data_IF_438607938499
#
_entry.id   IF_438607938499
#
_cell.length_a   1.000
_cell.length_b   1.000
_cell.length_c   1.000
_cell.angle_alpha   90.00
_cell.angle_beta   90.00
_cell.angle_gamma   90.00
#
_symmetry.space_group_name_H-M   'P 1'
#
loop_
_entity.id
_entity.type
_entity.pdbx_description
1 polymer ?
#
# COMPACT_ATOMS: atom_id res chain seq x y z
N UNK A 1 18.71 5.93 13.89
CA UNK A 1 17.80 5.58 15.07
C UNK A 1 17.26 3.69 14.75
N UNK A 2 17.89 2.61 15.44
CA UNK A 2 17.38 1.49 15.33
C UNK A 2 16.30 1.69 16.22
N UNK A 3 15.01 0.78 15.68
CA UNK A 3 14.22 0.74 16.83
C UNK A 3 14.12 -0.32 17.49
N UNK A 4 14.72 -1.27 18.53
CA UNK A 4 14.58 -2.27 18.76
C UNK A 4 13.13 -2.53 19.64
N UNK A 5 12.36 -3.56 19.13
CA UNK A 5 10.94 -3.88 20.10
C UNK A 5 10.17 -2.48 20.80
N UNK A 6 9.52 -1.82 20.61
CA UNK A 6 8.68 -0.56 21.03
C UNK A 6 7.24 -1.19 20.77
N UNK A 7 7.00 -2.12 21.89
CA UNK A 7 5.42 -2.06 22.08
C UNK A 7 4.78 -0.77 23.45
N UNK A 8 3.97 -0.73 22.63
CA UNK A 8 2.87 0.34 22.51
C UNK A 8 2.89 1.96 24.14
N UNK A 9 3.63 2.89 23.38
CA UNK A 9 3.98 4.00 24.91
C UNK A 9 3.61 5.26 23.86
N UNK A 10 2.55 5.22 23.15
CA UNK A 10 1.66 7.01 22.82
C UNK A 10 2.25 7.64 21.08
N UNK A 11 2.72 6.41 20.21
CA UNK A 11 2.79 6.80 18.97
C UNK A 11 1.72 5.73 18.51
N UNK A 12 0.83 6.29 17.34
CA UNK A 12 -0.24 5.94 16.46
C UNK A 12 0.25 4.70 15.43
N UNK A 13 0.83 3.45 15.95
CA UNK A 13 1.14 2.67 15.35
C UNK A 13 -0.05 2.36 15.16
N UNK A 14 -0.02 1.60 13.73
CA UNK A 14 -1.64 0.89 13.42
C UNK A 14 -1.63 -0.65 14.07
N UNK A 15 -2.41 -0.64 15.26
CA UNK A 15 -2.73 -1.87 15.91
C UNK A 15 -2.99 -3.38 15.04
N UNK A 16 -3.29 -3.11 13.83
CA UNK A 16 -3.43 -3.91 12.82
C UNK A 16 -2.72 -4.45 11.98
N UNK A 17 -1.80 -4.19 11.96
CA UNK A 17 -0.42 -4.31 11.31
C UNK A 17 -0.50 -6.14 11.50
N UNK A 18 0.11 -7.29 10.57
CA UNK A 18 0.19 -8.44 10.97
C UNK A 18 1.66 -8.52 11.69
N UNK A 19 1.90 -9.41 11.86
CA UNK A 19 3.54 -10.10 12.67
C UNK A 19 4.30 -9.94 11.35
N UNK A 20 5.30 -8.98 11.52
CA UNK A 20 6.60 -8.53 10.46
C UNK A 20 7.91 -9.82 10.51
N UNK A 21 8.15 -9.82 9.91
CA UNK A 21 9.68 -10.41 9.16
C UNK A 21 10.13 -10.17 9.06
N UNK A 22 11.64 -10.19 8.76
CA UNK A 22 12.67 -9.85 8.05
C UNK A 22 13.75 -8.52 8.36
N UNK A 23 14.27 -7.81 7.71
CA UNK A 23 15.72 -6.96 7.96
C UNK A 23 14.94 -5.82 8.30
N UNK A 24 15.10 -4.99 9.62
CA UNK A 24 14.53 -3.41 9.42
C UNK A 24 14.03 -2.49 8.91
N UNK A 25 13.11 -2.40 8.65
CA UNK A 25 13.18 -0.91 7.82
C UNK A 25 13.24 0.30 8.43
N UNK A 26 14.39 1.41 7.98
CA UNK A 26 13.92 2.89 9.10
C UNK A 26 13.03 3.80 8.78
N UNK A 27 12.56 4.61 9.67
CA UNK A 27 11.31 5.38 9.24
C UNK A 27 12.38 6.35 9.97
N UNK A 28 11.78 7.91 8.98
CA UNK A 28 12.62 9.00 9.35
C UNK A 28 11.46 9.87 9.02
N UNK A 29 11.36 11.17 9.78
CA UNK A 29 10.38 12.01 9.58
C UNK A 29 10.93 13.52 8.61
N UNK A 30 10.55 14.17 8.08
CA UNK A 30 10.68 15.83 7.30
C UNK A 30 9.36 16.35 7.19
N UNK A 31 9.86 17.84 7.18
CA UNK A 31 8.95 19.03 7.08
C UNK A 31 8.11 19.00 5.77
N UNK A 32 9.29 18.71 4.65
CA UNK A 32 8.81 18.82 3.31
C UNK A 32 8.77 17.41 2.56
N UNK A 33 8.54 16.69 1.81
CA UNK A 33 8.32 15.87 0.92
C UNK A 33 8.03 16.41 -0.73
N UNK A 34 9.32 16.14 -1.55
CA UNK A 34 8.44 16.26 -2.79
C UNK A 34 8.90 15.11 -3.61
N UNK A 35 7.93 14.47 -4.83
CA UNK A 35 8.16 13.27 -5.54
C UNK A 35 8.95 13.68 -6.20
N UNK A 36 9.35 12.34 -7.58
CA UNK A 36 10.29 12.12 -8.20
C UNK A 36 10.25 13.74 -8.93
N UNK A 37 9.36 14.00 -9.33
CA UNK A 37 8.24 15.05 -10.00
C UNK A 37 8.72 16.97 -10.07
N UNK A 38 8.24 17.05 -8.53
CA UNK A 38 8.41 17.86 -7.70
C UNK A 38 7.77 18.37 -6.89
N UNK A 39 6.42 17.81 -6.95
CA UNK A 39 5.10 17.54 -6.59
C UNK A 39 5.07 17.57 -5.31
N UNK A 40 4.14 17.95 -4.02
CA UNK A 40 4.51 17.66 -2.74
C UNK A 40 3.88 16.19 -3.09
N UNK A 41 4.54 15.36 -1.91
CA UNK A 41 4.21 14.14 -1.44
C UNK A 41 4.45 13.69 0.32
N UNK A 42 3.45 13.15 0.79
CA UNK A 42 3.34 13.04 2.13
C UNK A 42 4.53 11.94 2.26
N UNK A 43 4.59 11.17 1.88
CA UNK A 43 5.84 9.69 2.03
C UNK A 43 6.59 9.24 0.80
N UNK A 44 7.50 8.69 1.36
CA UNK A 44 8.28 8.23 0.04
C UNK A 44 9.23 6.62 0.59
N UNK A 45 8.84 5.93 -0.26
CA UNK A 45 9.56 3.97 -0.02
C UNK A 45 10.57 4.12 -0.99
N UNK A 46 12.16 4.07 0.08
CA UNK A 46 13.09 4.09 -0.84
C UNK A 46 13.77 2.25 -0.62
N UNK A 47 13.17 1.36 -1.21
CA UNK A 47 12.86 0.38 -1.09
C UNK A 47 14.75 -0.50 -0.71
N UNK A 48 15.63 -0.06 -1.71
CA UNK A 48 16.88 -0.59 -1.71
C UNK A 48 17.92 0.03 -0.52
N UNK A 49 17.58 1.01 0.08
CA UNK A 49 17.89 1.80 1.32
C UNK A 49 17.33 1.23 2.43
N UNK A 50 16.36 0.46 2.41
CA UNK A 50 15.23 0.04 3.57
C UNK A 50 14.57 1.16 4.37
N UNK A 51 14.37 2.13 3.80
CA UNK A 51 14.08 3.24 4.47
C UNK A 51 12.79 4.04 4.12
N UNK A 52 11.87 4.52 4.92
CA UNK A 52 10.34 5.07 4.54
C UNK A 52 11.12 6.67 5.19
N UNK A 53 10.47 7.62 4.60
CA UNK A 53 10.30 9.02 4.63
C UNK A 53 9.13 9.24 4.69
N UNK A 54 8.22 10.45 6.21
CA UNK A 54 6.85 10.43 6.31
C UNK A 54 7.18 12.07 6.09
N UNK A 55 6.22 12.64 5.84
CA UNK A 55 6.26 14.22 6.27
C UNK A 55 5.71 14.33 7.78
N UNK A 56 6.26 15.50 8.45
CA UNK A 56 5.80 15.59 9.71
C UNK A 56 4.63 15.89 10.30
N UNK A 57 4.04 16.49 9.24
CA UNK A 57 2.46 17.36 9.29
C UNK A 57 1.67 16.08 9.30
N UNK A 58 1.77 14.76 8.71
CA UNK A 58 1.42 13.52 9.67
C UNK A 58 0.75 13.33 10.95
N UNK A 59 2.07 13.51 11.30
CA UNK A 59 1.75 12.94 13.26
C UNK A 59 0.61 13.91 13.89
N UNK A 60 0.27 15.02 13.04
CA UNK A 60 -0.64 15.27 13.62
C UNK A 60 -2.44 15.04 13.19
N UNK A 61 -2.10 13.64 12.08
CA UNK A 61 -3.25 13.25 11.99
C UNK A 61 -3.61 11.71 12.23
N UNK A 62 -3.54 11.35 12.98
CA UNK A 62 -3.28 9.22 13.16
C UNK A 62 -3.95 8.63 11.85
N UNK A 63 -5.16 8.85 11.23
CA UNK A 63 -5.53 7.89 10.35
C UNK A 63 -4.65 8.15 9.68
N UNK A 64 -4.44 9.32 8.85
CA UNK A 64 -3.66 9.82 7.65
C UNK A 64 -2.18 9.28 7.72
N UNK A 65 -1.36 9.09 9.12
CA UNK A 65 -0.16 8.44 9.17
C UNK A 65 -0.53 7.31 9.25
N UNK A 66 -1.39 6.63 9.36
CA UNK A 66 -1.37 4.84 9.64
C UNK A 66 -1.74 4.27 8.49
N UNK A 67 -2.56 5.46 7.65
CA UNK A 67 -3.10 4.56 6.22
C UNK A 67 -1.73 4.65 5.60
N UNK A 68 -0.84 5.90 5.45
CA UNK A 68 0.19 6.19 4.51
C UNK A 68 1.34 5.32 5.17
N UNK A 69 1.45 5.29 6.22
CA UNK A 69 2.81 4.21 6.87
C UNK A 69 2.27 3.03 6.30
N UNK A 70 1.47 2.26 6.38
CA UNK A 70 0.76 0.65 6.03
C UNK A 70 0.79 0.62 4.67
N UNK A 71 0.97 1.56 4.21
CA UNK A 71 0.87 1.78 2.00
C UNK A 71 2.59 1.40 1.88
N UNK A 72 3.08 2.39 2.64
CA UNK A 72 4.38 2.87 2.24
C UNK A 72 5.22 1.21 3.13
N UNK A 73 4.77 0.35 4.01
CA UNK A 73 5.56 -0.74 4.29
C UNK A 73 4.94 -1.60 3.78
N UNK A 74 3.74 -1.57 2.45
CA UNK A 74 3.54 -2.91 1.87
C UNK A 74 4.06 -2.64 0.80
N UNK A 75 4.94 -1.82 0.26
CA UNK A 75 5.42 -1.67 -1.04
C UNK A 75 6.86 -2.88 -0.66
N UNK A 76 7.54 -3.14 0.43
CA UNK A 76 8.26 -4.20 1.12
C UNK A 76 7.87 -5.24 0.78
N UNK A 77 6.56 -5.68 1.75
CA UNK A 77 5.93 -6.65 1.57
C UNK A 77 5.96 -7.37 -0.38
N UNK A 78 5.19 -6.53 -0.98
CA UNK A 78 4.82 -6.59 -2.47
C UNK A 78 6.13 -6.83 -2.74
N UNK A 79 7.19 -6.02 -2.84
CA UNK A 79 8.78 -7.01 -3.22
C UNK A 79 8.98 -8.17 -2.72
N UNK A 80 8.83 -8.60 -1.40
CA UNK A 80 8.74 -10.23 -1.10
C UNK A 80 7.74 -11.18 -1.57
N UNK A 81 6.49 -11.13 -2.08
CA UNK A 81 5.37 -11.39 -2.38
C UNK A 81 5.89 -12.71 -3.06
N UNK A 82 6.97 -12.85 -4.55
CA UNK A 82 6.89 -13.30 -5.21
C UNK A 82 6.71 -13.21 -6.51
N UNK A 83 6.44 -13.57 -8.18
CA UNK A 83 6.28 -13.56 -8.92
C UNK A 83 4.56 -14.61 -9.34
N UNK A 84 4.97 -15.16 -8.59
CA UNK A 84 2.98 -15.96 -8.48
C UNK A 84 2.16 -15.71 -7.92
N UNK A 85 2.75 -15.14 -7.13
CA UNK A 85 1.40 -14.85 -5.89
C UNK A 85 0.91 -13.41 -6.68
N UNK A 86 2.10 -12.51 -7.14
CA UNK A 86 2.03 -10.97 -8.18
C UNK A 86 1.02 -11.02 -8.78
N UNK A 87 1.49 -12.22 -9.97
CA UNK A 87 0.43 -12.47 -11.38
C UNK A 87 -0.64 -13.08 -10.72
N UNK A 88 -1.31 -13.38 -9.18
CA UNK A 88 -2.75 -13.96 -9.21
C UNK A 88 -3.30 -12.82 -8.67
N UNK A 89 -2.81 -11.56 -7.97
CA UNK A 89 -3.60 -10.34 -7.95
C UNK A 89 -3.76 -9.21 -8.94
N UNK A 90 -2.30 -9.56 -9.98
CA UNK A 90 -3.37 -8.76 -11.39
C UNK A 90 -3.62 -9.32 -12.32
N UNK A 91 -3.95 -10.54 -12.17
CA UNK A 91 -5.77 -11.21 -12.59
C UNK A 91 -6.82 -11.01 -12.31
N UNK A 92 -6.39 -10.44 -10.78
CA UNK A 92 -8.00 -10.28 -9.86
C UNK A 92 -8.20 -8.97 -10.49
N UNK A 93 -7.28 -8.24 -10.58
CA UNK A 93 -6.78 -6.57 -10.84
C UNK A 93 -7.84 -6.54 -12.30
N UNK A 94 -7.36 -7.64 -13.50
CA UNK A 94 -7.63 -7.81 -14.78
C UNK A 94 -9.35 -7.89 -14.82
N UNK A 95 -9.67 -8.51 -14.04
CA UNK A 95 -10.95 -8.81 -13.69
C UNK A 95 -11.75 -7.69 -13.51
N UNK A 96 -11.74 -7.11 -12.52
CA UNK A 96 -12.21 -6.06 -11.80
C UNK A 96 -12.49 -4.81 -13.30
N UNK A 97 -11.30 -4.50 -13.72
CA UNK A 97 -11.18 -3.55 -14.91
C UNK A 97 -11.78 -4.14 -16.02
N UNK A 98 -11.79 -5.33 -16.49
CA UNK A 98 -12.86 -5.69 -17.27
C UNK A 98 -14.42 -5.55 -17.11
N UNK A 99 -14.61 -5.54 -16.06
CA UNK A 99 -16.36 -5.38 -15.93
C UNK A 99 -16.32 -4.05 -15.03
N UNK A 100 -15.18 -2.95 -15.67
CA UNK A 100 -15.16 -1.40 -16.14
C UNK A 100 -15.54 -1.11 -13.88
N UNK A 101 -14.59 -1.43 -13.01
CA UNK A 101 -14.74 -1.13 -11.61
C UNK A 101 -14.40 -0.04 -11.52
N UNK A 102 -15.19 1.03 -10.90
CA UNK A 102 -15.03 2.42 -10.42
C UNK A 102 -14.11 2.27 -9.29
N UNK A 103 -13.30 3.38 -8.96
CA UNK A 103 -12.81 3.69 -7.98
C UNK A 103 -11.78 2.89 -7.36
N UNK A 104 -10.90 3.07 -6.13
CA UNK A 104 -10.15 2.27 -5.16
C UNK A 104 -10.18 2.73 -3.76
N UNK A 105 -8.76 1.82 -3.64
CA UNK A 105 -8.97 2.24 -2.25
C UNK A 105 -7.49 3.07 -1.67
N UNK A 106 -7.38 3.62 -2.53
CA UNK A 106 -6.47 4.93 -2.37
C UNK A 106 -6.29 5.98 -3.46
N UNK A 107 -5.62 6.91 -3.51
CA UNK A 107 -5.59 8.11 -4.54
C UNK A 107 -4.01 7.54 -5.28
N UNK A 108 -2.97 6.71 -4.96
CA UNK A 108 -2.29 6.28 -5.62
C UNK A 108 -2.38 5.61 -6.65
N UNK A 109 -3.59 4.47 -6.47
CA UNK A 109 -3.93 3.59 -7.03
C UNK A 109 -4.98 4.02 -8.43
N UNK A 110 -5.93 4.72 -7.77
CA UNK A 110 -7.06 5.62 -8.49
C UNK A 110 -6.07 6.21 -9.59
N UNK A 111 -4.88 7.14 -9.25
CA UNK A 111 -4.06 8.02 -10.49
C UNK A 111 -3.61 6.94 -11.04
N UNK A 112 -2.92 5.92 -10.83
CA UNK A 112 -2.39 5.18 -12.10
C UNK A 112 -3.13 4.28 -12.67
N UNK A 113 -4.91 3.93 -12.31
CA UNK A 113 -5.69 2.93 -13.20
C UNK A 113 -6.33 4.26 -13.85
N UNK A 114 -6.44 5.60 -13.82
CA UNK A 114 -6.91 6.72 -14.85
C UNK A 114 -6.34 6.92 -15.94
N UNK A 115 -4.49 6.11 -15.50
CA UNK A 115 -3.53 6.43 -17.41
C UNK A 115 -3.69 5.22 -17.24
N UNK A 116 -4.37 4.02 -16.94
CA UNK A 116 -4.06 3.02 -17.64
C UNK A 116 -5.14 2.98 -18.94
N UNK A 117 -4.05 2.09 -20.53
CA UNK A 117 -4.92 2.12 -21.30
C UNK A 117 -5.01 0.29 -21.42
N UNK A 118 -5.64 -0.27 -22.13
CA UNK A 118 -6.19 -1.77 -22.63
C UNK A 118 -5.12 -2.64 -22.64
N UNK A 119 -4.20 -1.83 -23.62
CA UNK A 119 -2.95 -2.51 -24.43
C UNK A 119 -1.93 -2.51 -22.53
N UNK A 120 -1.87 -1.62 -21.96
CA UNK A 120 -0.88 -1.82 -20.62
C UNK A 120 -1.16 -3.18 -19.63
N UNK A 121 -2.28 -3.77 -19.98
CA UNK A 121 -2.95 -4.56 -18.96
C UNK A 121 -2.39 -5.96 -20.14
N UNK A 122 -2.65 -5.95 -21.58
CA UNK A 122 -1.96 -7.11 -21.77
C UNK A 122 -0.85 -7.34 -22.36
N UNK A 123 0.40 -6.07 -22.74
CA UNK A 123 1.27 -6.07 -23.13
C UNK A 123 2.18 -6.06 -21.23
N UNK A 124 1.22 -6.63 -20.25
CA UNK A 124 2.12 -6.38 -18.81
C UNK A 124 3.41 -5.06 -18.59
N UNK A 125 2.77 -3.53 -19.46
CA UNK A 125 3.72 -3.15 -19.14
C UNK A 125 4.08 -2.38 -17.55
N UNK A 126 5.13 -1.45 -17.66
CA UNK A 126 5.13 -0.60 -16.86
C UNK A 126 4.17 0.02 -16.28
N UNK A 127 3.41 0.88 -16.93
CA UNK A 127 2.02 1.33 -15.86
C UNK A 127 1.44 0.24 -15.37
N UNK A 128 1.04 -0.96 -15.70
CA UNK A 128 0.08 -1.97 -15.27
C UNK A 128 0.98 -2.72 -13.78
N UNK A 129 1.86 -2.59 -14.13
CA UNK A 129 2.75 -3.27 -12.79
C UNK A 129 2.88 -1.97 -11.54
N UNK A 130 2.97 -0.83 -12.20
CA UNK A 130 2.74 0.02 -11.27
C UNK A 130 1.20 0.25 -10.64
N UNK A 131 0.52 -0.05 -11.41
CA UNK A 131 -0.94 0.29 -10.63
C UNK A 131 -1.34 -0.91 -9.85
N UNK A 132 -0.58 -2.10 -10.22
CA UNK A 132 -0.74 -3.62 -9.48
C UNK A 132 -0.22 -3.28 -8.29
N UNK A 133 1.04 -2.76 -8.30
CA UNK A 133 1.99 -2.46 -6.99
C UNK A 133 0.86 -1.19 -5.82
N UNK A 134 0.61 -0.67 -6.76
CA UNK A 134 -0.26 0.63 -5.76
C UNK A 134 -1.36 0.16 -5.19
N UNK A 135 -2.36 -0.84 -6.03
CA UNK A 135 -3.74 -1.02 -5.82
C UNK A 135 -3.61 -2.10 -4.96
N UNK A 136 -2.35 -3.32 -4.48
CA UNK A 136 -2.08 -3.85 -3.51
C UNK A 136 -2.03 -3.54 -2.23
N UNK A 137 -0.91 -1.98 -2.37
CA UNK A 137 -0.11 -1.34 -0.92
C UNK A 137 -1.82 -1.10 -0.53
N UNK A 138 -2.49 0.07 -1.58
CA UNK A 138 -3.96 0.56 -0.74
C UNK A 138 -4.62 -0.18 -0.11
N UNK A 139 -5.32 -1.43 -0.94
CA UNK A 139 -6.01 -2.54 -0.21
C UNK A 139 -5.01 -2.98 1.58
N UNK A 140 -3.76 -2.95 1.28
CA UNK A 140 -3.12 -2.78 2.36
C UNK A 140 -3.59 -2.00 3.35
N UNK A 141 -2.93 -0.98 3.20
CA UNK A 141 -3.55 0.25 4.02
C UNK A 141 -4.93 0.40 4.72
N UNK A 142 -6.04 -0.26 3.67
CA UNK A 142 -7.44 -0.24 3.63
C UNK A 142 -7.67 -1.43 4.90
N UNK A 143 -7.13 -2.47 4.49
CA UNK A 143 -7.10 -3.60 5.81
C UNK A 143 -6.41 -3.43 6.87
N UNK A 144 -5.47 -2.65 6.99
CA UNK A 144 -4.38 -2.93 8.30
C UNK A 144 -4.20 -1.81 8.61
N UNK A 145 -4.26 -0.46 8.55
CA UNK A 145 -4.73 0.49 8.99
C UNK A 145 -5.34 1.03 10.22
N UNK A 146 -6.52 0.39 10.36
CA UNK A 146 -7.52 0.76 11.34
C UNK A 146 -8.32 1.44 10.99
N UNK A 147 -8.13 1.89 10.12
CA UNK A 147 -9.18 3.02 9.39
C UNK A 147 -10.51 2.41 9.17
N UNK A 148 -11.12 2.78 9.78
CA UNK A 148 -13.00 2.11 8.86
C UNK A 148 -13.54 2.64 7.72
N UNK A 149 -13.48 4.16 7.35
CA UNK A 149 -13.79 4.92 6.54
C UNK A 149 -12.69 6.02 6.23
N UNK A 150 -12.39 5.89 5.01
CA UNK A 150 -11.39 7.61 3.96
C UNK A 150 -12.03 8.02 3.05
N UNK A 151 -12.06 9.12 2.27
CA UNK A 151 -12.70 9.60 1.56
C UNK A 151 -12.41 9.21 -0.11
N UNK A 152 -10.74 8.55 0.63
CA UNK A 152 -10.28 7.75 -1.18
C UNK A 152 -10.80 6.49 -0.85
N UNK A 153 -11.75 5.69 -0.18
CA UNK A 153 -11.86 4.33 0.07
C UNK A 153 -13.33 4.32 -0.68
N UNK A 154 -13.22 4.26 -2.18
CA UNK A 154 -14.06 4.62 -3.29
C UNK A 154 -14.71 2.81 -3.69
N UNK A 155 -13.67 2.05 -3.83
CA UNK A 155 -14.06 0.81 -4.70
C UNK A 155 -15.36 -0.05 -4.50
N UNK A 156 -16.11 -0.42 -5.10
CA UNK A 156 -17.34 -0.90 -4.79
C UNK A 156 -16.64 -2.24 -3.57
N UNK A 157 -18.35 -2.58 -3.11
CA UNK A 157 -18.30 -3.40 -1.50
C UNK A 157 -17.62 -4.81 -2.20
N UNK A 158 -18.25 -5.14 -3.20
CA UNK A 158 -18.22 -6.62 -3.49
C UNK A 158 -16.48 -6.71 -4.10
N UNK A 159 -15.55 -5.76 -4.67
CA UNK A 159 -14.65 -5.88 -4.85
C UNK A 159 -13.53 -5.67 -3.90
N UNK A 160 -13.72 -4.85 -3.11
CA UNK A 160 -13.59 -5.09 -1.93
C UNK A 160 -13.19 -6.69 -0.84
N UNK A 161 -14.56 -7.07 -0.71
CA UNK A 161 -14.50 -8.79 -0.43
C UNK A 161 -13.70 -9.52 -1.14
N UNK A 162 -13.94 -9.34 -2.11
CA UNK A 162 -13.03 -9.69 -3.54
C UNK A 162 -10.86 -10.06 -2.60
N UNK A 163 -10.56 -8.35 -2.80
CA UNK A 163 -9.51 -8.15 -2.59
C UNK A 163 -9.23 -8.63 -1.00
N UNK A 164 -9.81 -8.66 -0.01
CA UNK A 164 -9.92 -9.27 1.52
C UNK A 164 -9.53 -10.29 1.10
N UNK A 165 -10.51 -11.45 0.49
CA UNK A 165 -10.76 -12.70 0.51
C UNK A 165 -9.11 -12.97 -0.32
N UNK A 166 -8.45 -12.15 -1.36
CA UNK A 166 -7.46 -12.57 -1.64
C UNK A 166 -6.02 -12.83 -0.44
N UNK A 167 -6.24 -11.27 0.01
CA UNK A 167 -5.36 -11.24 1.04
C UNK A 167 -5.47 -12.06 2.02
N UNK A 168 -6.32 -12.76 2.54
CA UNK A 168 -6.31 -13.61 3.41
C UNK A 168 -5.84 -15.35 2.93
N UNK A 169 -6.32 -15.86 1.60
CA UNK A 169 -5.78 -16.70 0.92
C UNK A 169 -4.29 -16.80 0.95
N UNK A 170 -3.21 -15.86 0.93
CA UNK A 170 -2.36 -15.78 0.84
C UNK A 170 -1.49 -15.66 2.02
N UNK A 171 -1.75 -15.35 3.17
CA UNK A 171 -1.61 -15.43 4.11
C UNK A 171 -0.57 -14.49 5.31
N UNK A 172 -1.16 -13.23 4.13
CA UNK A 172 -0.52 -11.95 4.60
C UNK A 172 -1.16 -11.71 6.29
N UNK A 173 -2.66 -12.08 6.79
CA UNK A 173 -3.57 -11.99 7.78
C UNK A 173 -2.36 -12.65 8.94
N UNK A 174 -1.58 -13.61 8.51
CA UNK A 174 -0.89 -14.49 9.67
C UNK A 174 0.58 -14.22 10.14
N UNK A 175 1.17 -13.37 8.59
CA UNK A 175 2.28 -12.72 8.80
C UNK A 175 2.93 -12.03 7.96
N UNK A 176 3.55 -11.01 7.51
CA UNK A 176 4.34 -10.11 6.59
C UNK A 176 5.52 -10.25 6.57
N UNK A 177 6.34 -10.52 5.33
CA UNK A 177 7.94 -10.34 5.44
C UNK A 177 7.87 -9.92 4.25
N UNK A 178 9.61 -8.72 4.62
CA UNK A 178 9.70 -7.49 4.34
C UNK A 178 11.40 -7.65 3.93
#
# INVERSE_FOLDING_TARGET
MFFPNYTSNGTPWPATIPRVAGRPVRVAFRKTLLDGGGSPAHAATYLRKRRIVIEEALMADPEDFARIFVHELFHFVWLRLGNAKRKTYERLLAGELRLKAAGELGWSAEWRKAKLARRDRMARTRRWREYCCESFCDTAAWLYAGVARHEEFTLATHLRAARRKWFARTGLDAGISI
#
